data_IF_032379083946
#
_entry.id   IF_032379083946
#
_cell.length_a   1.000
_cell.length_b   1.000
_cell.length_c   1.000
_cell.angle_alpha   90.00
_cell.angle_beta   90.00
_cell.angle_gamma   90.00
#
_symmetry.space_group_name_H-M   'P 1'
#
loop_
_entity.id
_entity.type
_entity.pdbx_description
1 polymer ?
#
# COMPACT_ATOMS: atom_id res chain seq x y z
N UNK A 1 14.63 -7.39 21.08
CA UNK A 1 14.22 -8.04 19.75
C UNK A 1 13.65 -7.39 18.66
N UNK A 2 14.33 -6.87 17.86
CA UNK A 2 13.79 -6.00 16.57
C UNK A 2 12.88 -6.84 15.99
N UNK A 3 12.02 -7.33 15.45
CA UNK A 3 11.39 -7.73 14.76
C UNK A 3 10.78 -6.48 13.94
N UNK A 4 11.70 -6.12 12.72
CA UNK A 4 11.13 -5.89 11.93
C UNK A 4 10.80 -6.70 10.38
N UNK A 5 9.45 -6.74 10.48
CA UNK A 5 8.90 -7.69 8.84
C UNK A 5 8.34 -7.12 8.13
N UNK A 6 8.74 -6.14 8.05
CA UNK A 6 8.75 -5.07 7.12
C UNK A 6 9.41 -3.73 6.68
N UNK A 7 9.87 -4.11 4.93
CA UNK A 7 11.17 -3.16 4.58
C UNK A 7 9.81 -1.82 3.61
N UNK A 8 10.69 -0.85 3.79
CA UNK A 8 9.83 -0.03 3.14
C UNK A 8 10.81 1.00 2.12
N UNK A 9 10.45 0.91 0.61
CA UNK A 9 11.36 1.18 -0.51
C UNK A 9 10.56 2.67 -0.93
N UNK A 10 11.05 3.34 -0.73
CA UNK A 10 10.86 4.82 -1.26
C UNK A 10 11.63 5.29 -2.58
N UNK A 11 10.82 5.11 -3.34
CA UNK A 11 11.18 5.82 -4.94
C UNK A 11 10.74 7.16 -4.74
N UNK A 12 11.42 8.63 -4.48
CA UNK A 12 10.89 9.46 -4.96
C UNK A 12 11.83 9.74 -6.46
N UNK A 13 11.98 11.29 -6.82
CA UNK A 13 11.78 12.03 -8.14
C UNK A 13 13.90 11.33 -8.59
N UNK A 14 14.27 11.58 -7.78
CA UNK A 14 15.90 11.14 -7.95
C UNK A 14 16.50 9.99 -7.70
N UNK A 15 15.46 9.07 -7.77
CA UNK A 15 15.55 7.65 -7.01
C UNK A 15 15.91 6.89 -8.65
N UNK A 16 17.16 6.45 -8.59
CA UNK A 16 17.51 5.65 -10.12
C UNK A 16 16.39 4.17 -10.61
N UNK A 17 15.96 3.88 -9.38
CA UNK A 17 15.31 2.70 -9.76
C UNK A 17 13.50 2.66 -9.31
N UNK A 18 13.28 4.51 -9.35
CA UNK A 18 11.90 4.91 -9.31
C UNK A 18 11.13 4.18 -11.23
N UNK A 19 11.64 4.53 -12.27
CA UNK A 19 11.50 3.69 -13.22
C UNK A 19 10.79 2.58 -13.92
N UNK A 20 11.56 1.41 -12.45
CA UNK A 20 11.30 0.13 -12.07
C UNK A 20 9.89 0.16 -11.30
N UNK A 21 9.64 1.17 -10.33
CA UNK A 21 8.21 1.50 -9.57
C UNK A 21 7.47 1.74 -10.79
N UNK A 22 7.51 2.73 -11.64
CA UNK A 22 6.16 2.75 -12.30
C UNK A 22 6.29 2.41 -13.67
N UNK A 23 7.01 1.25 -13.96
CA UNK A 23 6.16 0.41 -14.95
C UNK A 23 5.98 -0.65 -15.00
N UNK A 24 5.84 -0.76 -13.33
CA UNK A 24 5.15 -1.74 -12.71
C UNK A 24 2.98 -1.60 -12.77
N UNK A 25 3.04 -0.61 -13.21
CA UNK A 25 1.82 0.08 -12.27
C UNK A 25 1.11 -0.44 -13.17
N UNK A 26 -0.37 -0.70 -12.93
CA UNK A 26 -1.37 -1.39 -14.10
C UNK A 26 -1.55 0.08 -14.87
N UNK A 27 -2.06 -0.27 -15.97
CA UNK A 27 -2.88 1.21 -17.03
C UNK A 27 -3.87 2.02 -16.33
N UNK A 28 -4.51 1.65 -15.26
CA UNK A 28 -5.61 2.52 -14.57
C UNK A 28 -4.95 2.92 -13.53
N UNK A 29 -3.67 2.99 -12.49
CA UNK A 29 -2.77 3.63 -12.29
C UNK A 29 -1.69 4.76 -13.01
N UNK A 30 -1.83 4.95 -14.12
CA UNK A 30 -0.64 6.43 -14.83
C UNK A 30 -0.66 7.10 -13.87
N UNK A 31 -1.53 7.93 -13.66
CA UNK A 31 -1.49 9.03 -12.70
C UNK A 31 -0.45 9.00 -11.43
N UNK A 32 -0.22 8.10 -10.83
CA UNK A 32 0.73 7.87 -9.89
C UNK A 32 2.27 8.27 -10.27
N UNK A 33 2.85 7.84 -11.61
CA UNK A 33 3.78 8.57 -12.31
C UNK A 33 4.26 10.29 -11.67
N UNK A 34 3.07 10.76 -11.63
CA UNK A 34 3.13 12.64 -11.44
C UNK A 34 3.32 12.45 -9.94
N UNK A 35 3.34 11.57 -8.97
CA UNK A 35 3.60 11.88 -7.40
C UNK A 35 5.04 12.10 -7.55
N UNK A 36 5.09 12.85 -6.09
CA UNK A 36 6.37 13.17 -5.41
C UNK A 36 7.25 11.79 -5.03
N UNK A 37 6.47 10.93 -4.16
CA UNK A 37 7.16 9.33 -4.35
C UNK A 37 6.54 8.29 -4.73
N UNK A 38 6.41 7.40 -4.83
CA UNK A 38 6.12 5.95 -4.89
C UNK A 38 6.55 4.90 -3.80
N UNK A 39 5.94 4.34 -3.02
CA UNK A 39 6.56 3.71 -2.40
C UNK A 39 6.21 2.04 -1.98
N UNK A 40 7.24 1.20 -2.08
CA UNK A 40 6.35 -0.24 -1.92
C UNK A 40 6.70 -0.82 -0.44
N UNK A 41 5.90 -1.29 0.14
CA UNK A 41 5.55 -1.68 1.22
C UNK A 41 5.74 -2.93 1.05
N UNK A 42 7.06 -3.84 1.60
CA UNK A 42 7.77 -5.06 1.58
C UNK A 42 7.38 -6.10 3.06
N UNK A 43 6.56 -7.02 3.15
CA UNK A 43 6.80 -8.05 3.98
C UNK A 43 7.72 -9.49 3.60
N UNK A 44 8.33 -10.23 4.96
CA UNK A 44 8.37 -11.72 4.86
C UNK A 44 7.60 -12.60 5.20
N UNK A 45 7.52 -13.80 4.97
CA UNK A 45 6.58 -14.58 5.63
C UNK A 45 7.16 -15.37 6.54
N UNK A 46 8.27 -15.10 6.77
CA UNK A 46 9.67 -15.43 8.19
C UNK A 46 9.66 -14.88 8.84
N UNK A 47 10.01 -15.18 10.71
CA UNK A 47 10.88 -14.26 11.10
C UNK A 47 11.83 -13.59 10.96
N UNK A 48 12.95 -14.42 10.24
CA UNK A 48 14.00 -14.12 9.86
C UNK A 48 14.45 -14.92 8.70
N UNK A 49 15.51 -13.70 7.81
CA UNK A 49 16.13 -13.96 6.61
C UNK A 49 15.87 -15.88 6.71
N UNK A 50 16.09 -16.44 5.28
CA UNK A 50 15.85 -18.30 5.45
C UNK A 50 15.31 -19.27 6.42
N UNK A 51 14.59 -18.25 7.55
CA UNK A 51 14.11 -18.87 8.23
C UNK A 51 13.39 -19.83 7.76
N UNK A 52 12.75 -20.88 8.38
CA UNK A 52 11.33 -22.14 8.19
C UNK A 52 10.16 -21.79 9.21
N UNK A 53 10.13 -20.59 10.36
CA UNK A 53 9.67 -20.24 11.36
C UNK A 53 8.81 -18.91 10.55
N UNK A 54 7.21 -19.76 10.25
CA UNK A 54 6.49 -18.06 10.04
C UNK A 54 6.05 -17.48 10.80
N UNK A 55 6.07 -16.03 10.28
CA UNK A 55 5.88 -14.81 10.95
C UNK A 55 4.35 -14.85 10.19
N UNK A 56 3.37 -14.78 11.22
CA UNK A 56 1.95 -14.96 10.62
C UNK A 56 1.40 -13.53 10.46
N UNK A 57 2.22 -12.43 11.60
CA UNK A 57 1.92 -11.40 12.01
C UNK A 57 2.70 -10.27 10.97
N UNK A 58 3.58 -11.16 9.70
CA UNK A 58 4.13 -9.89 8.85
C UNK A 58 3.41 -8.97 8.25
N UNK A 59 2.12 -9.65 7.85
CA UNK A 59 0.99 -8.64 6.87
C UNK A 59 0.03 -7.22 7.72
N UNK A 60 -0.06 -8.12 9.06
CA UNK A 60 -1.35 -6.76 9.95
C UNK A 60 -0.14 -6.17 10.31
N UNK A 61 1.57 -6.14 11.03
CA UNK A 61 2.24 -4.92 11.16
C UNK A 61 2.94 -3.88 10.04
N UNK A 62 2.92 -4.79 8.75
CA UNK A 62 2.87 -4.15 7.91
C UNK A 62 1.88 -3.17 7.73
N UNK A 63 0.71 -3.45 7.73
CA UNK A 63 -0.63 -2.43 7.59
C UNK A 63 -0.85 -1.86 8.82
N UNK A 64 -0.31 -1.71 9.50
CA UNK A 64 -0.34 -0.71 11.36
C UNK A 64 0.61 0.12 10.72
N UNK A 65 1.46 -0.34 10.43
CA UNK A 65 2.97 0.87 9.72
C UNK A 65 2.67 1.60 8.82
N UNK A 66 1.99 1.21 7.76
CA UNK A 66 1.41 2.04 6.91
C UNK A 66 0.47 2.61 6.96
N UNK A 67 -0.49 2.41 8.00
CA UNK A 67 -1.57 3.26 8.26
C UNK A 67 -1.30 4.37 9.51
N UNK A 68 0.38 4.21 10.14
CA UNK A 68 0.67 5.26 10.58
C UNK A 68 1.11 6.07 9.08
N UNK A 69 2.45 5.61 8.25
CA UNK A 69 2.50 6.70 6.98
C UNK A 69 1.31 7.65 7.17
N UNK A 70 0.23 7.05 6.46
CA UNK A 70 -0.93 7.68 5.86
C UNK A 70 -1.41 8.61 6.89
N UNK A 71 -1.57 8.19 7.98
CA UNK A 71 -2.53 9.31 9.07
C UNK A 71 -1.32 10.52 8.94
N UNK A 72 0.16 10.31 9.24
CA UNK A 72 1.15 11.27 9.27
C UNK A 72 1.12 12.18 8.30
N UNK A 73 0.86 11.33 6.63
CA UNK A 73 1.12 11.76 5.39
C UNK A 73 -0.26 12.82 5.28
N UNK A 74 -1.32 12.74 5.92
CA UNK A 74 -2.72 13.77 5.77
C UNK A 74 -2.15 14.86 6.63
N UNK A 75 -1.56 14.40 7.66
CA UNK A 75 -1.57 15.72 8.79
C UNK A 75 -0.31 16.29 8.36
N UNK A 76 0.42 15.92 7.34
CA UNK A 76 1.71 17.35 6.76
C UNK A 76 1.10 17.64 5.73
N UNK A 77 -0.17 17.56 5.36
CA UNK A 77 -1.09 18.17 4.00
C UNK A 77 -0.52 17.51 3.02
N UNK A 78 0.02 16.43 2.69
CA UNK A 78 -0.13 15.82 1.73
C UNK A 78 -1.23 14.52 0.83
N UNK A 79 -1.39 14.24 -0.12
CA UNK A 79 -1.85 13.25 -0.49
C UNK A 79 -1.22 12.20 -0.59
N UNK A 80 -1.79 11.12 -0.06
CA UNK A 80 -1.43 9.90 -0.04
C UNK A 80 -2.52 8.75 -0.66
N UNK A 81 -2.18 7.92 -1.50
CA UNK A 81 -3.20 6.80 -2.10
C UNK A 81 -2.40 5.53 -1.71
N UNK A 82 -2.70 4.76 -1.13
CA UNK A 82 -2.12 3.01 -1.20
C UNK A 82 -3.46 2.28 -2.56
N UNK A 83 -2.61 2.02 -3.35
CA UNK A 83 -2.82 0.92 -4.24
C UNK A 83 -2.44 -0.53 -4.10
N UNK A 84 -2.95 -1.49 -5.09
CA UNK A 84 -3.05 -3.00 -5.01
C UNK A 84 -2.70 -2.79 -6.87
N UNK A 85 -3.39 -2.04 -7.69
CA UNK A 85 -2.84 -1.85 -9.19
C UNK A 85 -1.53 -1.82 -9.88
N UNK A 86 -0.86 -3.15 -9.52
CA UNK A 86 0.78 -2.98 -9.82
C UNK A 86 0.97 -4.81 -10.26
N UNK A 87 2.08 -4.68 -11.02
CA UNK A 87 2.98 -5.96 -11.40
C UNK A 87 3.51 -6.56 -9.99
N UNK A 88 3.29 -7.30 -9.35
CA UNK A 88 4.11 -7.29 -8.17
C UNK A 88 5.44 -8.09 -8.46
N UNK A 89 5.08 -9.73 -9.25
CA UNK A 89 6.28 -10.38 -10.06
C UNK A 89 7.15 -9.15 -10.78
N UNK A 90 6.97 -8.71 -11.45
CA UNK A 90 7.72 -7.28 -11.87
C UNK A 90 8.78 -7.13 -11.03
N UNK A 91 8.20 -6.01 -9.63
CA UNK A 91 8.87 -5.47 -8.79
C UNK A 91 9.74 -6.11 -7.90
N UNK A 92 9.12 -7.55 -8.02
CA UNK A 92 10.49 -8.76 -6.69
C UNK A 92 11.06 -8.75 -8.00
N UNK A 93 11.41 -9.03 -8.85
CA UNK A 93 12.59 -9.56 -10.42
C UNK A 93 13.01 -8.41 -10.30
N UNK A 94 12.42 -7.37 -10.48
CA UNK A 94 13.32 -6.27 -10.91
C UNK A 94 14.36 -5.62 -9.74
N UNK A 95 13.69 -5.34 -8.60
CA UNK A 95 14.59 -4.99 -7.35
C UNK A 95 15.08 -6.31 -6.72
N UNK A 96 15.35 -7.30 -6.75
CA UNK A 96 16.04 -8.58 -6.53
C UNK A 96 15.40 -8.61 -5.25
N UNK A 97 14.32 -8.47 -4.90
CA UNK A 97 13.76 -9.47 -3.67
C UNK A 97 14.01 -10.60 -3.34
N UNK A 98 14.00 -11.05 -2.48
CA UNK A 98 14.72 -12.29 -2.49
C UNK A 98 13.09 -13.00 -2.12
N UNK A 99 13.01 -14.41 -2.72
CA UNK A 99 12.04 -15.19 -2.30
C UNK A 99 11.57 -15.31 -1.12
N UNK A 100 10.04 -14.97 -0.88
CA UNK A 100 8.94 -15.40 0.81
C UNK A 100 9.39 -14.01 1.20
N UNK A 101 9.37 -13.20 0.00
CA UNK A 101 8.93 -11.61 0.42
C UNK A 101 7.74 -11.19 -0.36
N UNK A 102 7.27 -10.39 -0.09
CA UNK A 102 5.99 -9.86 -0.23
C UNK A 102 5.76 -8.50 -0.41
N UNK A 103 4.88 -8.04 -1.54
CA UNK A 103 4.55 -6.27 -1.85
C UNK A 103 2.90 -6.66 -1.86
N UNK A 104 2.27 -6.26 -0.87
CA UNK A 104 1.03 -6.50 -0.90
C UNK A 104 0.25 -5.13 -1.53
N UNK A 105 1.02 -3.91 -1.64
CA UNK A 105 0.78 -2.74 -1.94
C UNK A 105 1.74 -1.79 -2.07
N UNK A 106 1.46 -0.74 -3.26
CA UNK A 106 2.28 0.52 -3.05
C UNK A 106 1.61 1.96 -2.51
N UNK A 107 2.44 2.73 -1.91
CA UNK A 107 1.65 3.54 -1.86
C UNK A 107 2.37 5.26 -2.70
N UNK A 108 1.28 5.57 -3.36
CA UNK A 108 1.39 7.10 -3.87
C UNK A 108 1.58 8.62 -2.56
N UNK A 109 2.53 8.85 -2.94
CA UNK A 109 2.87 9.70 -1.56
C UNK A 109 3.07 10.99 -2.72
N UNK A 110 2.38 12.56 -2.30
CA UNK A 110 2.94 13.69 -3.08
C UNK A 110 1.46 15.06 -2.38
N UNK A 111 1.95 16.17 -2.91
CA UNK A 111 1.43 17.48 -2.92
C UNK A 111 -0.02 16.73 -4.07
N UNK A 112 -1.20 16.78 -3.58
CA UNK A 112 -2.76 17.50 -4.46
C UNK A 112 -2.39 18.40 -5.33
N UNK A 113 -2.71 17.77 -6.72
CA UNK A 113 -2.20 18.95 -7.86
C UNK A 113 -3.75 18.30 -8.74
N UNK A 114 -4.38 19.04 -9.32
CA UNK A 114 -5.49 18.81 -10.36
C UNK A 114 -4.86 17.82 -11.37
N UNK A 115 -4.93 16.70 -12.25
CA UNK A 115 -4.97 16.65 -13.08
C UNK A 115 -5.76 16.10 -14.46
N UNK A 116 -5.92 16.70 -15.06
CA UNK A 116 -6.58 17.02 -17.21
C UNK A 116 -6.80 15.58 -17.26
N UNK A 117 -5.71 14.86 -17.14
CA UNK A 117 -5.32 13.46 -17.82
C UNK A 117 -6.19 12.44 -17.72
N UNK A 118 -7.20 12.30 -16.33
CA UNK A 118 -7.57 11.42 -15.68
C UNK A 118 -9.01 11.28 -16.64
N UNK A 119 -9.30 9.86 -16.52
CA UNK A 119 -10.86 9.31 -17.16
C UNK A 119 -11.90 9.56 -16.21
N UNK A 120 -12.84 9.90 -17.03
CA UNK A 120 -13.95 10.37 -16.79
C UNK A 120 -14.70 9.95 -15.09
N UNK A 121 -14.69 8.43 -14.93
CA UNK A 121 -14.98 7.74 -13.65
C UNK A 121 -14.12 8.13 -12.90
N UNK A 122 -12.42 8.45 -13.12
CA UNK A 122 -11.39 8.96 -12.33
C UNK A 122 -12.14 9.99 -11.56
N UNK A 123 -12.09 11.31 -12.07
CA UNK A 123 -12.63 12.33 -11.85
C UNK A 123 -13.75 12.45 -11.04
N UNK A 124 -14.84 11.23 -11.50
CA UNK A 124 -16.30 11.06 -10.44
C UNK A 124 -15.92 10.56 -9.16
N UNK A 125 -14.83 9.29 -9.00
CA UNK A 125 -14.44 8.77 -8.02
C UNK A 125 -13.74 9.98 -6.76
N UNK A 126 -13.18 10.76 -7.55
CA UNK A 126 -12.61 12.02 -6.43
C UNK A 126 -13.43 12.63 -5.43
N UNK A 127 -14.49 13.23 -6.45
CA UNK A 127 -15.25 13.93 -5.73
C UNK A 127 -16.92 13.11 -4.86
N UNK A 128 -16.81 11.71 -4.97
CA UNK A 128 -17.51 10.68 -4.54
C UNK A 128 -17.55 10.60 -3.00
N UNK A 129 -19.00 10.85 -2.00
CA UNK A 129 -18.95 11.02 -1.00
C UNK A 129 -18.66 9.49 -0.58
N UNK A 130 -18.02 9.31 0.25
CA UNK A 130 -17.19 7.98 1.16
C UNK A 130 -18.45 7.42 2.01
N UNK A 131 -18.71 6.24 1.34
CA UNK A 131 -19.59 5.43 1.72
C UNK A 131 -18.92 3.90 2.52
N UNK A 132 -19.28 3.70 3.65
CA UNK A 132 -18.45 2.38 4.47
C UNK A 132 -19.76 1.69 4.38
N UNK A 133 -19.54 0.26 5.15
CA UNK A 133 -21.02 -0.38 5.12
C UNK A 133 -20.82 -0.06 6.79
N UNK A 134 -22.65 -0.73 7.15
CA UNK A 134 -23.21 -0.04 7.96
C UNK A 134 -22.29 -0.60 9.60
N UNK A 135 -22.65 -0.02 10.80
CA UNK A 135 -21.61 -0.65 11.75
C UNK A 135 -21.87 -2.04 12.07
N UNK A 136 -23.41 -2.09 12.31
CA UNK A 136 -24.33 -4.19 12.52
C UNK A 136 -23.63 -4.75 11.55
N UNK A 137 -22.70 -4.44 10.26
CA UNK A 137 -22.18 -5.33 9.76
C UNK A 137 -20.70 -5.62 9.67
N UNK A 138 -20.05 -4.75 10.37
CA UNK A 138 -18.65 -5.02 10.76
C UNK A 138 -18.26 -5.08 12.11
N UNK A 139 -19.46 -4.75 13.18
CA UNK A 139 -19.52 -5.26 14.67
C UNK A 139 -20.73 -5.59 15.00
N UNK A 140 -20.68 -6.96 14.45
CA UNK A 140 -21.98 -7.84 15.04
C UNK A 140 -22.24 -9.09 15.62
N UNK A 141 -21.16 -9.51 16.15
CA UNK A 141 -20.93 -10.56 17.01
C UNK A 141 -20.71 -10.05 18.51
N UNK A 142 -21.88 -10.96 19.73
CA UNK A 142 -21.75 -10.37 20.69
C UNK A 142 -20.83 -11.82 21.63
N UNK A 143 -19.48 -11.51 21.87
CA UNK A 143 -19.00 -12.40 22.34
C UNK A 143 -19.15 -14.39 22.02
N UNK A 144 -19.85 -14.53 20.97
CA UNK A 144 -19.66 -15.82 20.19
C UNK A 144 -20.25 -15.27 19.03
N UNK A 145 -19.98 -16.52 17.57
CA UNK A 145 -20.37 -16.14 16.42
C UNK A 145 -21.50 -16.42 16.20
N UNK A 146 -22.28 -16.90 16.58
CA UNK A 146 -23.82 -17.27 16.49
C UNK A 146 -24.86 -16.17 17.27
N UNK A 147 -24.32 -15.43 17.86
CA UNK A 147 -24.65 -14.04 18.40
C UNK A 147 -24.39 -13.22 17.65
N UNK A 148 -25.67 -12.44 16.95
CA UNK A 148 -25.27 -11.04 16.50
C UNK A 148 -26.10 -10.22 17.93
N UNK A 149 -25.45 -9.18 17.74
CA UNK A 149 -25.69 -7.93 19.13
C UNK A 149 -27.42 -7.36 18.76
#
# INVERSE_FOLDING_TARGET
MIINPGDIFFFNRNNENRTVAEAALAEGNFWAKRAACLIAAVHRDSYEKDSEKANPWAALELGLSLSNLMHQAVAEGLAVHPIAGFDEKYLIDRLGIPTGYHVPVMVVLGHYKPFSGLKEWQIESEYKVRERKALDSVANFAGIFSQNF
#
